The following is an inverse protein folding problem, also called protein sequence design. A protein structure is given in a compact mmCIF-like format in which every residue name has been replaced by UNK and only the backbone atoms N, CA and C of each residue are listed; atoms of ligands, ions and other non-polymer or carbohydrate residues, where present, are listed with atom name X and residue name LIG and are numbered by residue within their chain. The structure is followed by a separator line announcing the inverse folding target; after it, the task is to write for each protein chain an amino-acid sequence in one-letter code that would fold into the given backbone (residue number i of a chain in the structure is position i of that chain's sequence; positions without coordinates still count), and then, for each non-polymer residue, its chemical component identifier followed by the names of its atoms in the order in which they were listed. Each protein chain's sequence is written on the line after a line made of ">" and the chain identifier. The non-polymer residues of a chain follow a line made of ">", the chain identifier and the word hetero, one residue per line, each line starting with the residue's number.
data_IF_261308191941
#
_entry.id   IF_261308191941
#
_cell.length_a   1.000
_cell.length_b   1.000
_cell.length_c   1.000
_cell.angle_alpha   90.00
_cell.angle_beta   90.00
_cell.angle_gamma   90.00
#
_symmetry.space_group_name_H-M   'P 1'
#
loop_
_entity.id
_entity.type
_entity.pdbx_description
1 polymer ?
#
# COMPACT_ATOMS: atom_id res chain seq x y z
N UNK A 1 4.53 -7.87 -46.35
CA UNK A 1 5.14 -8.88 -44.73
C UNK A 1 5.92 -8.76 -44.04
N UNK A 2 6.09 -7.86 -43.16
CA UNK A 2 6.81 -6.98 -42.03
C UNK A 2 6.86 -8.51 -41.24
N UNK A 3 8.01 -9.01 -40.42
CA UNK A 3 8.12 -10.33 -39.37
C UNK A 3 7.17 -9.27 -38.25
N UNK A 4 6.52 -10.03 -37.62
CA UNK A 4 5.67 -9.50 -35.92
C UNK A 4 7.02 -9.13 -34.95
N UNK A 5 7.99 -9.87 -35.23
CA UNK A 5 9.38 -8.80 -34.31
C UNK A 5 9.59 -7.65 -34.23
N UNK A 6 9.53 -6.62 -35.82
CA UNK A 6 9.25 -5.28 -35.83
C UNK A 6 8.13 -4.45 -35.15
N UNK A 7 6.73 -5.02 -34.95
CA UNK A 7 5.51 -5.00 -34.13
C UNK A 7 5.75 -4.80 -32.73
N UNK A 8 6.33 -6.00 -32.12
CA UNK A 8 6.79 -5.82 -30.40
C UNK A 8 8.10 -4.97 -30.21
N UNK A 9 9.07 -4.68 -31.63
CA UNK A 9 9.91 -3.88 -30.90
C UNK A 9 9.43 -2.22 -31.67
N UNK A 10 8.14 -1.72 -32.04
CA UNK A 10 7.84 -0.82 -32.08
C UNK A 10 7.39 -0.36 -30.73
N UNK A 11 6.19 -1.52 -30.24
CA UNK A 11 5.45 -1.18 -29.05
C UNK A 11 6.24 -0.89 -27.68
N UNK A 12 7.36 -1.56 -27.68
CA UNK A 12 8.21 -1.56 -26.58
C UNK A 12 9.00 0.27 -26.85
N UNK A 13 9.20 0.27 -27.73
CA UNK A 13 9.47 1.91 -27.94
C UNK A 13 8.84 2.66 -27.90
N UNK A 14 7.10 2.54 -28.10
CA UNK A 14 6.72 3.53 -27.49
C UNK A 14 6.26 3.54 -25.94
N UNK A 15 6.15 2.42 -25.81
CA UNK A 15 5.66 2.17 -23.85
C UNK A 15 7.01 3.11 -23.30
N UNK A 16 8.30 2.72 -23.64
CA UNK A 16 9.73 3.61 -23.18
C UNK A 16 9.39 5.09 -23.24
N UNK A 17 9.38 5.73 -24.62
CA UNK A 17 8.67 7.24 -24.65
C UNK A 17 8.01 7.13 -24.11
N UNK A 18 6.22 7.06 -23.91
CA UNK A 18 5.29 7.25 -23.24
C UNK A 18 6.03 7.51 -21.47
N UNK A 19 6.93 6.53 -21.15
CA UNK A 19 7.23 6.28 -19.48
C UNK A 19 8.57 7.32 -19.61
N UNK A 20 9.11 7.86 -20.35
CA UNK A 20 10.08 9.01 -20.47
C UNK A 20 9.33 10.14 -20.00
N UNK A 21 7.86 10.30 -20.87
CA UNK A 21 7.59 11.63 -20.90
C UNK A 21 6.63 11.98 -19.99
N UNK A 22 6.12 10.28 -19.13
CA UNK A 22 5.14 10.71 -17.61
C UNK A 22 6.49 11.04 -16.64
N UNK A 23 7.59 10.28 -16.42
CA UNK A 23 8.53 11.17 -15.89
C UNK A 23 9.47 12.44 -16.03
N UNK A 24 9.46 12.77 -17.13
CA UNK A 24 9.60 14.41 -17.30
C UNK A 24 8.60 14.74 -17.08
N UNK A 25 7.29 14.51 -16.87
CA UNK A 25 6.46 15.74 -16.90
C UNK A 25 6.50 15.87 -15.46
N UNK A 26 6.17 14.88 -14.52
CA UNK A 26 7.04 14.77 -13.27
C UNK A 26 7.93 15.30 -12.79
N UNK A 27 8.78 14.82 -13.61
CA UNK A 27 10.19 16.30 -13.08
C UNK A 27 9.77 17.50 -13.22
N UNK A 28 8.88 17.69 -14.43
CA UNK A 28 8.90 19.14 -14.49
C UNK A 28 7.98 19.99 -13.36
N UNK A 29 6.80 19.04 -13.02
CA UNK A 29 6.35 19.37 -11.95
C UNK A 29 6.72 19.44 -10.91
N UNK A 30 7.33 18.58 -10.02
CA UNK A 30 8.06 18.84 -8.81
C UNK A 30 9.58 19.54 -9.26
N UNK A 31 9.92 20.53 -9.83
CA UNK A 31 11.04 21.22 -9.87
C UNK A 31 10.22 22.74 -9.86
N UNK A 32 9.05 22.64 -10.62
CA UNK A 32 8.39 23.90 -10.86
C UNK A 32 7.88 24.16 -9.39
N UNK A 33 7.04 23.33 -8.77
CA UNK A 33 6.95 23.52 -7.22
C UNK A 33 7.62 23.49 -6.24
N UNK A 34 8.92 23.22 -6.71
CA UNK A 34 10.03 23.61 -5.90
C UNK A 34 10.55 25.17 -6.09
N UNK A 35 10.71 24.75 -7.28
CA UNK A 35 10.94 26.76 -7.53
C UNK A 35 9.89 28.02 -7.33
N UNK A 36 8.82 27.46 -7.18
CA UNK A 36 7.73 28.31 -6.33
C UNK A 36 7.84 28.35 -4.86
N UNK A 37 8.19 27.13 -4.01
CA UNK A 37 8.62 27.59 -3.06
C UNK A 37 9.90 28.14 -2.18
N UNK A 38 10.91 27.92 -3.69
CA UNK A 38 12.20 28.45 -3.31
C UNK A 38 12.14 30.51 -3.28
N UNK A 39 11.36 30.24 -4.73
CA UNK A 39 11.24 31.67 -4.64
C UNK A 39 10.36 32.46 -4.06
N UNK A 40 9.04 31.90 -3.35
CA UNK A 40 8.46 32.32 -1.90
C UNK A 40 9.33 32.64 -1.00
N UNK A 41 10.17 31.90 -0.44
CA UNK A 41 11.38 31.92 0.21
C UNK A 41 12.47 32.85 0.28
N UNK A 42 12.82 33.74 -1.02
CA UNK A 42 13.44 34.58 -1.16
C UNK A 42 13.55 35.64 -1.01
N UNK A 43 12.01 36.46 -0.11
CA UNK A 43 11.53 37.59 0.44
C UNK A 43 11.86 38.00 1.58
N UNK A 44 11.88 37.03 2.48
CA UNK A 44 12.31 37.26 4.07
C UNK A 44 13.54 37.52 4.21
N UNK A 45 13.90 38.46 4.49
CA UNK A 45 15.17 38.85 5.76
C UNK A 45 14.62 37.88 6.86
N UNK A 46 15.55 38.15 7.42
CA UNK A 46 14.99 37.36 9.55
C UNK A 46 15.04 38.57 10.01
N UNK A 47 13.93 38.67 10.66
CA UNK A 47 13.57 39.44 11.88
C UNK A 47 13.07 38.00 13.03
N UNK A 48 13.56 37.68 13.98
CA UNK A 48 13.41 36.95 14.98
C UNK A 48 12.66 38.14 15.82
N UNK A 49 11.37 38.04 15.97
CA UNK A 49 10.23 38.20 16.50
C UNK A 49 9.52 36.90 17.03
N UNK A 50 9.65 36.02 18.45
CA UNK A 50 8.86 35.69 18.47
C UNK A 50 7.27 35.48 18.76
N UNK A 51 6.68 35.18 17.72
CA UNK A 51 5.60 35.34 17.90
C UNK A 51 4.92 34.59 19.00
N UNK A 52 4.42 34.76 20.28
CA UNK A 52 3.80 34.11 21.56
C UNK A 52 2.62 33.73 21.06
N UNK A 53 2.20 33.16 20.01
CA UNK A 53 1.18 32.69 19.70
C UNK A 53 0.95 31.32 18.72
N UNK A 54 1.89 30.05 19.26
CA UNK A 54 2.30 28.68 18.44
C UNK A 54 1.05 28.28 19.56
N UNK A 55 0.25 27.93 19.68
CA UNK A 55 -0.70 27.42 20.50
C UNK A 55 -0.25 25.25 20.49
N UNK A 56 0.93 25.53 21.15
CA UNK A 56 1.24 23.75 21.54
C UNK A 56 0.50 23.53 21.68
N UNK A 57 -0.42 22.45 21.03
CA UNK A 57 -1.75 21.75 21.22
C UNK A 57 -1.55 21.05 22.88
N UNK A 58 -2.31 21.55 24.29
CA UNK A 58 -2.10 20.95 24.82
C UNK A 58 -2.18 19.39 25.08
N UNK A 59 -1.24 18.87 25.52
CA UNK A 59 -1.34 17.36 26.22
C UNK A 59 -2.26 16.77 26.62
N UNK A 60 -3.21 17.40 26.83
CA UNK A 60 -4.91 16.39 27.14
C UNK A 60 -5.31 16.66 25.84
N UNK A 61 -5.23 15.93 24.51
CA UNK A 61 -6.22 15.14 23.67
C UNK A 61 -6.52 13.56 24.50
N UNK A 62 -7.59 14.01 25.23
CA UNK A 62 -8.43 12.82 25.75
C UNK A 62 -7.96 11.35 24.67
N UNK A 63 -7.36 10.11 25.25
CA UNK A 63 -6.75 9.21 24.45
C UNK A 63 -8.20 9.05 23.39
N UNK A 64 -8.06 9.27 22.28
CA UNK A 64 -9.44 8.98 21.19
C UNK A 64 -9.61 7.03 21.47
N UNK A 65 -10.65 7.44 22.60
CA UNK A 65 -11.56 5.97 22.69
C UNK A 65 -12.12 5.05 21.38
N UNK A 66 -11.43 4.20 20.97
CA UNK A 66 -11.61 3.83 20.12
C UNK A 66 -12.82 3.21 20.27
N UNK A 67 -14.01 3.48 18.45
CA UNK A 67 -15.22 3.19 18.48
C UNK A 67 -15.49 1.37 19.10
N UNK A 68 -16.62 1.11 18.92
CA UNK A 68 -16.92 -0.16 19.39
C UNK A 68 -16.48 -0.59 18.05
N UNK A 69 -15.52 -2.34 18.29
CA UNK A 69 -14.93 -2.87 17.23
C UNK A 69 -15.75 -4.31 16.87
N UNK A 70 -15.80 -4.97 16.01
CA UNK A 70 -16.64 -5.73 15.67
C UNK A 70 -15.22 -7.20 15.36
N UNK A 71 -14.02 -6.57 15.32
CA UNK A 71 -12.90 -7.24 14.92
C UNK A 71 -12.71 -8.16 16.34
N UNK A 72 -12.63 -9.58 16.16
CA UNK A 72 -11.79 -10.27 17.68
C UNK A 72 -10.06 -10.21 17.00
N UNK A 73 -9.35 -9.48 18.04
CA UNK A 73 -8.15 -9.19 18.01
C UNK A 73 -6.85 -10.31 18.34
N UNK A 74 -7.72 -11.44 18.74
CA UNK A 74 -7.28 -12.51 19.76
C UNK A 74 -6.00 -13.25 18.87
N UNK A 75 -5.00 -13.07 19.08
CA UNK A 75 -3.88 -13.86 18.71
C UNK A 75 -4.52 -15.92 18.22
N UNK A 76 -5.10 -16.11 16.97
CA UNK A 76 -5.02 -17.81 17.00
C UNK A 76 -3.83 -18.45 16.08
N UNK A 77 -3.71 -19.36 16.53
CA UNK A 77 -2.44 -20.46 15.68
C UNK A 77 -2.67 -20.88 14.59
N UNK A 78 -2.11 -21.30 13.75
CA UNK A 78 -2.57 -21.45 12.20
C UNK A 78 -3.40 -22.71 11.99
N UNK A 79 -3.89 -22.84 11.68
CA UNK A 79 -5.07 -24.25 11.06
C UNK A 79 -4.56 -25.12 10.92
N UNK A 80 -3.48 -24.89 9.99
CA UNK A 80 -3.19 -25.62 8.71
C UNK A 80 -3.53 -26.28 7.41
N UNK A 81 -4.55 -24.96 7.45
CA UNK A 81 -5.11 -25.38 5.86
C UNK A 81 -4.40 -24.22 5.30
N UNK A 82 -4.17 -24.84 4.07
CA UNK A 82 -3.19 -24.45 2.26
C UNK A 82 -3.94 -22.90 2.44
N UNK A 83 -3.03 -21.78 2.23
CA UNK A 83 -3.28 -20.14 1.92
C UNK A 83 -2.56 -19.78 1.10
N UNK A 84 -2.13 -18.70 0.16
CA UNK A 84 -1.41 -17.75 0.12
C UNK A 84 -1.21 -16.73 0.75
N UNK A 85 -0.32 -15.84 0.88
CA UNK A 85 -0.54 -14.43 1.43
C UNK A 85 -0.52 -13.53 0.63
N UNK A 86 -1.52 -12.41 1.03
CA UNK A 86 -1.65 -11.59 0.10
C UNK A 86 -1.58 -9.95 0.62
N UNK A 87 -0.55 -9.34 -0.08
CA UNK A 87 -0.23 -8.20 0.52
C UNK A 87 -0.59 -6.99 -0.07
N UNK A 88 -1.14 -6.12 0.74
CA UNK A 88 -2.21 -4.88 0.02
C UNK A 88 -1.22 -3.55 0.63
N UNK A 89 -1.06 -2.72 -0.12
CA UNK A 89 -0.62 -1.26 0.31
C UNK A 89 -0.20 -0.19 -0.67
N UNK A 90 0.62 0.40 -0.50
CA UNK A 90 0.62 1.16 -1.74
C UNK A 90 2.53 0.90 -2.59
N UNK A 91 3.24 2.37 -2.60
CA UNK A 91 4.14 2.49 -3.28
C UNK A 91 5.35 1.69 -2.34
N UNK A 92 5.69 1.65 -0.88
CA UNK A 92 6.11 1.07 0.09
C UNK A 92 5.94 -0.51 -0.26
N UNK A 93 4.78 -1.10 -0.48
CA UNK A 93 4.19 -2.46 -0.42
C UNK A 93 4.59 -2.77 -2.07
N UNK A 94 4.23 -2.21 -3.07
CA UNK A 94 4.80 -2.27 -4.53
C UNK A 94 6.05 -2.72 -5.02
N UNK A 95 6.60 -1.86 -3.98
CA UNK A 95 8.30 -1.79 -3.84
C UNK A 95 9.22 -0.95 -4.91
N UNK A 96 8.37 0.46 -4.87
CA UNK A 96 9.24 1.33 -5.65
C UNK A 96 10.68 1.58 -4.69
N UNK A 97 11.77 1.58 -5.64
CA UNK A 97 13.01 1.87 -5.58
C UNK A 97 14.06 0.66 -5.00
N UNK A 98 13.30 -0.54 -5.59
CA UNK A 98 14.42 -1.51 -5.08
C UNK A 98 15.29 -1.61 -6.72
N UNK A 99 16.29 -2.28 -5.84
CA UNK A 99 17.46 -2.09 -7.02
C UNK A 99 18.79 -3.47 -6.93
N UNK A 100 19.85 -3.24 -6.79
CA UNK A 100 20.87 -4.13 -7.00
C UNK A 100 21.15 -4.23 -5.42
N UNK A 101 21.22 -5.26 -5.21
CA UNK A 101 21.91 -5.87 -3.69
C UNK A 101 21.88 -7.16 -3.44
N UNK A 102 22.94 -7.45 -2.90
CA UNK A 102 23.49 -8.48 -2.67
C UNK A 102 23.88 -9.02 -0.64
N UNK A 103 23.37 -9.78 0.11
CA UNK A 103 23.39 -10.39 1.16
C UNK A 103 24.02 -11.50 1.26
N UNK A 104 25.45 -11.19 2.09
CA UNK A 104 26.23 -12.47 2.50
C UNK A 104 25.51 -13.35 3.56
N UNK A 105 25.46 -14.96 3.10
CA UNK A 105 24.99 -15.50 4.28
C UNK A 105 26.41 -16.07 5.01
N UNK A 106 26.19 -16.97 5.65
CA UNK A 106 27.73 -17.69 6.39
C UNK A 106 28.24 -18.58 5.40
N UNK A 107 27.39 -18.84 4.09
CA UNK A 107 28.49 -20.05 3.13
C UNK A 107 27.75 -19.24 1.59
N UNK A 108 26.67 -18.84 1.51
CA UNK A 108 26.74 -18.15 0.43
C UNK A 108 26.04 -16.91 0.09
N UNK A 109 26.57 -16.25 -0.81
CA UNK A 109 25.57 -14.42 -1.64
C UNK A 109 24.87 -14.76 -1.75
N UNK A 110 23.47 -14.65 -1.20
CA UNK A 110 22.29 -14.20 -2.05
C UNK A 110 21.91 -13.05 -2.34
N UNK A 111 21.89 -13.20 -4.06
CA UNK A 111 21.34 -11.95 -5.17
C UNK A 111 19.85 -11.53 -4.64
N UNK A 112 19.73 -10.88 -4.07
CA UNK A 112 17.81 -9.69 -3.41
C UNK A 112 17.94 -8.74 -4.58
N UNK A 113 18.25 -8.57 -5.63
CA UNK A 113 18.80 -7.71 -6.69
C UNK A 113 17.27 -7.75 -7.12
N UNK A 114 16.35 -6.11 -6.92
CA UNK A 114 15.05 -6.57 -7.44
C UNK A 114 13.96 -6.78 -6.25
N UNK A 115 14.17 -7.23 -5.41
CA UNK A 115 13.62 -7.85 -4.10
C UNK A 115 12.52 -6.67 -3.45
N UNK A 116 11.65 -7.32 -3.54
CA UNK A 116 10.68 -6.36 -2.42
C UNK A 116 9.98 -6.94 -1.16
N UNK A 117 9.39 -6.70 -0.62
CA UNK A 117 9.27 -7.02 0.88
C UNK A 117 8.18 -8.48 0.55
N UNK A 118 7.29 -8.39 -0.40
CA UNK A 118 6.51 -9.83 -0.54
C UNK A 118 7.60 -10.76 -1.08
N UNK A 119 8.37 -10.35 -1.78
CA UNK A 119 9.67 -11.27 -2.63
C UNK A 119 10.45 -12.02 -1.28
N UNK A 120 11.41 -11.30 -0.85
CA UNK A 120 11.37 -11.45 1.05
C UNK A 120 10.70 -12.94 1.56
N UNK A 121 9.24 -12.30 1.95
CA UNK A 121 8.41 -13.44 2.50
C UNK A 121 8.13 -14.68 1.54
N UNK A 122 7.99 -14.62 0.18
CA UNK A 122 7.73 -15.37 -0.42
C UNK A 122 9.30 -16.62 -0.14
N UNK A 123 9.86 -16.11 -0.49
CA UNK A 123 11.22 -16.74 -0.22
C UNK A 123 11.34 -17.58 1.35
N UNK A 124 10.80 -16.72 2.38
CA UNK A 124 11.05 -17.31 3.51
C UNK A 124 10.31 -18.45 4.21
N UNK A 125 8.85 -18.38 3.42
CA UNK A 125 7.86 -19.09 3.76
C UNK A 125 7.80 -20.14 2.99
N UNK A 126 8.27 -19.80 1.91
CA UNK A 126 7.78 -21.01 0.70
C UNK A 126 6.35 -20.91 0.28
N UNK A 127 5.53 -19.84 0.77
CA UNK A 127 4.15 -19.97 0.61
C UNK A 127 4.06 -18.67 -0.51
N UNK A 128 3.36 -18.72 -1.29
CA UNK A 128 2.95 -18.18 -2.49
C UNK A 128 2.37 -16.89 -2.25
N UNK A 129 2.77 -15.78 -2.37
CA UNK A 129 3.01 -14.32 -1.83
C UNK A 129 2.28 -13.31 -3.32
N UNK A 130 0.82 -12.58 -3.08
CA UNK A 130 0.67 -11.54 -4.04
C UNK A 130 1.38 -9.94 -3.52
N UNK A 131 2.23 -9.80 -3.97
CA UNK A 131 2.17 -8.08 -3.97
C UNK A 131 0.87 -7.34 -4.53
N UNK A 132 0.11 -6.97 -3.95
CA UNK A 132 -1.14 -6.12 -4.57
C UNK A 132 -0.78 -4.65 -3.89
N UNK A 133 0.13 -3.97 -3.35
CA UNK A 133 0.62 -2.76 -3.92
C UNK A 133 0.32 -2.08 -4.78
N UNK A 134 0.25 -0.25 -4.66
CA UNK A 134 -0.14 0.25 -5.82
C UNK A 134 0.98 1.70 -5.75
N UNK A 135 1.27 2.25 -6.46
CA UNK A 135 2.24 3.09 -5.93
C UNK A 135 0.97 4.23 -6.07
N UNK A 136 1.32 5.52 -4.97
CA UNK A 136 0.51 6.43 -4.48
C UNK A 136 -1.05 6.41 -4.35
N UNK A 137 -1.60 5.46 -3.97
CA UNK A 137 -2.50 4.99 -3.86
C UNK A 137 -2.92 5.48 -2.32
N UNK A 138 -4.24 5.71 -2.12
CA UNK A 138 -4.35 6.40 -0.61
C UNK A 138 -5.04 5.19 0.57
N UNK A 139 -5.17 5.47 1.50
CA UNK A 139 -5.95 4.08 2.12
C UNK A 139 -7.16 3.34 1.88
N UNK A 140 -7.98 5.01 1.40
CA UNK A 140 -9.55 4.42 0.70
C UNK A 140 -9.25 4.02 -0.39
N UNK A 141 -8.08 4.01 -0.80
CA UNK A 141 -8.17 3.64 -3.01
C UNK A 141 -7.86 1.97 -2.46
N UNK A 142 -6.95 2.06 -1.58
CA UNK A 142 -6.79 1.06 -1.41
C UNK A 142 -7.97 -0.78 -0.70
N UNK A 143 -8.47 0.36 0.49
CA UNK A 143 -9.26 -0.60 1.01
C UNK A 143 -10.84 -0.77 -0.04
N UNK A 144 -11.21 0.63 -0.96
CA UNK A 144 -11.65 0.32 -2.16
C UNK A 144 -11.58 -0.98 -2.76
N UNK A 145 -10.30 -1.25 -3.31
CA UNK A 145 -9.41 -1.88 -4.31
C UNK A 145 -9.63 -3.15 -3.69
N UNK A 146 -8.99 -3.51 -2.32
CA UNK A 146 -9.38 -4.62 -1.49
C UNK A 146 -10.77 -5.38 -1.38
N UNK A 147 -11.47 -4.26 -1.13
CA UNK A 147 -12.97 -4.71 -0.72
C UNK A 147 -13.12 -4.69 0.65
N UNK A 148 -12.83 -3.67 0.95
CA UNK A 148 -12.63 -3.52 2.41
C UNK A 148 -14.05 -2.23 2.38
N UNK A 149 -14.43 -1.22 2.10
CA UNK A 149 -15.04 -0.23 1.26
C UNK A 149 -15.49 -1.24 0.20
N UNK A 150 -16.70 -1.03 0.05
CA UNK A 150 -17.62 -1.88 -0.95
C UNK A 150 -17.99 -0.93 -2.16
N UNK A 151 -17.75 -1.73 -3.55
CA UNK A 151 -18.62 -0.96 -3.99
C UNK A 151 -20.17 -1.77 -5.15
N UNK A 152 -20.73 -1.02 -5.82
CA UNK A 152 -22.31 -1.31 -6.02
C UNK A 152 -22.53 -0.34 -7.17
N UNK A 153 -23.17 -0.99 -8.16
CA UNK A 153 -23.35 -1.17 -9.62
C UNK A 153 -24.91 0.68 -9.48
N UNK A 154 -24.55 1.91 -9.73
CA UNK A 154 -25.61 2.17 -9.69
C UNK A 154 -27.00 2.58 -10.51
N UNK A 155 -26.98 1.36 -11.40
CA UNK A 155 -27.87 1.53 -12.49
C UNK A 155 -28.01 -0.45 -12.93
N UNK A 156 -29.01 0.01 -13.51
CA UNK A 156 -30.01 -1.65 -13.76
C UNK A 156 -29.46 -1.69 -15.21
N UNK A 157 -28.82 -2.58 -15.60
CA UNK A 157 -28.40 -2.80 -17.49
C UNK A 157 -28.59 -4.19 -17.74
N UNK A 158 -28.53 -4.72 -19.06
CA UNK A 158 -28.30 -6.00 -19.08
C UNK A 158 -27.26 -5.86 -20.49
N UNK A 159 -26.47 -7.01 -20.35
CA UNK A 159 -25.13 -6.62 -21.23
C UNK A 159 -24.65 -8.67 -21.77
N UNK A 160 -24.31 -8.53 -22.86
CA UNK A 160 -23.90 -9.94 -22.98
C UNK A 160 -21.83 -9.26 -23.26
N UNK A 161 -21.15 -10.91 -24.22
CA UNK A 161 -20.15 -11.05 -24.18
C UNK A 161 -19.59 -9.96 -25.28
N UNK A 162 -20.62 -10.12 -26.11
CA UNK A 162 -20.62 -9.36 -27.44
C UNK A 162 -20.58 -7.38 -27.63
N UNK A 163 -21.29 -7.19 -26.92
CA UNK A 163 -21.83 -5.62 -26.32
C UNK A 163 -21.01 -4.92 -25.37
N UNK A 164 -20.92 -3.63 -25.11
CA UNK A 164 -20.84 -3.13 -23.84
C UNK A 164 -22.05 -1.98 -23.54
N UNK A 165 -22.28 -2.02 -22.33
CA UNK A 165 -23.11 -1.00 -21.94
C UNK A 165 -22.67 0.24 -20.83
N UNK A 166 -23.08 1.19 -20.56
CA UNK A 166 -22.70 2.14 -19.84
C UNK A 166 -22.79 1.62 -18.24
N UNK A 167 -22.38 1.81 -17.33
CA UNK A 167 -22.53 1.84 -15.75
C UNK A 167 -21.83 2.77 -15.60
N UNK A 168 -22.51 2.36 -14.32
CA UNK A 168 -21.88 3.90 -13.12
C UNK A 168 -21.75 3.17 -11.83
N UNK A 169 -20.62 3.26 -11.10
CA UNK A 169 -20.50 2.39 -10.14
C UNK A 169 -20.01 3.54 -9.01
N UNK A 170 -20.69 3.19 -7.67
CA UNK A 170 -20.73 4.14 -6.33
C UNK A 170 -19.90 3.06 -4.92
N UNK A 171 -19.43 3.68 -4.34
CA UNK A 171 -18.63 2.99 -3.23
C UNK A 171 -19.90 2.88 -2.09
N UNK A 172 -19.78 2.30 -0.85
CA UNK A 172 -20.57 1.94 -0.12
C UNK A 172 -21.65 3.65 1.18
N UNK A 173 -20.64 4.73 0.54
CA UNK A 173 -21.09 5.80 0.83
C UNK A 173 -21.89 6.89 -0.22
N UNK A 174 -21.96 5.99 -1.52
CA UNK A 174 -22.62 6.76 -2.54
C UNK A 174 -21.58 8.07 -3.45
N UNK A 175 -20.24 7.17 -3.13
CA UNK A 175 -19.58 8.20 -3.93
C UNK A 175 -18.91 7.68 -5.19
N UNK A 176 -18.90 8.10 -6.60
CA UNK A 176 -18.41 7.28 -7.47
C UNK A 176 -17.06 6.61 -7.74
N UNK A 177 -16.66 6.10 -8.32
CA UNK A 177 -15.65 5.28 -8.34
C UNK A 177 -15.14 5.11 -9.69
N UNK A 178 -13.92 5.49 -9.34
CA UNK A 178 -12.71 5.71 -11.02
C UNK A 178 -11.88 4.35 -10.45
N UNK A 179 -11.10 3.64 -11.31
CA UNK A 179 -9.83 3.06 -10.80
C UNK A 179 -9.21 2.90 -11.67
N UNK A 180 -7.94 2.89 -11.71
CA UNK A 180 -6.98 2.92 -12.90
C UNK A 180 -7.11 1.08 -13.04
N UNK A 181 -7.23 -0.12 -12.30
CA UNK A 181 -7.02 -1.22 -12.49
C UNK A 181 -8.44 -1.69 -11.82
N UNK A 182 -9.39 -2.03 -11.99
CA UNK A 182 -10.58 -2.66 -11.45
C UNK A 182 -10.25 -4.13 -10.81
N UNK A 183 -9.52 -5.30 -11.84
CA UNK A 183 -9.18 -5.96 -11.25
C UNK A 183 -8.28 -6.40 -9.94
N UNK A 184 -7.69 -4.54 -9.34
CA UNK A 184 -6.71 -5.23 -8.41
C UNK A 184 -5.77 -5.93 -8.25
N UNK A 185 -5.38 -7.05 -9.22
CA UNK A 185 -4.11 -7.11 -9.04
C UNK A 185 -2.52 -6.48 -9.63
N UNK A 186 -3.36 -5.04 -9.70
CA UNK A 186 -2.05 -4.00 -9.89
C UNK A 186 -0.96 -4.47 -11.31
N UNK A 187 0.22 -5.43 -10.62
CA UNK A 187 1.56 -5.17 -11.97
C UNK A 187 1.89 -7.09 -11.25
N UNK A 188 0.89 -8.09 -11.00
CA UNK A 188 0.93 -9.51 -10.69
C UNK A 188 0.83 -9.97 -11.76
N UNK A 189 1.40 -10.48 -12.90
CA UNK A 189 1.58 -10.69 -13.66
C UNK A 189 1.78 -12.38 -14.06
N UNK A 190 0.80 -12.84 -15.02
CA UNK A 190 -0.28 -12.74 -15.61
C UNK A 190 -1.64 -12.61 -15.16
N UNK A 191 -2.29 -11.44 -15.09
CA UNK A 191 -3.76 -10.99 -14.93
C UNK A 191 -4.41 -10.06 -16.37
N UNK A 192 -6.01 -10.74 -16.69
CA UNK A 192 -6.40 -10.06 -17.38
C UNK A 192 -6.80 -8.30 -16.42
N UNK A 193 -6.39 -7.20 -17.09
CA UNK A 193 -7.18 -6.49 -16.20
C UNK A 193 -8.84 -6.25 -16.04
N UNK A 194 -8.95 -4.72 -15.33
CA UNK A 194 -10.19 -4.37 -15.34
C UNK A 194 -11.31 -5.83 -15.14
N UNK A 195 -10.90 -6.84 -14.50
CA UNK A 195 -12.22 -7.61 -14.44
C UNK A 195 -12.39 -7.51 -13.42
N UNK A 196 -13.79 -7.72 -13.22
CA UNK A 196 -14.43 -7.63 -11.65
C UNK A 196 -15.13 -8.68 -11.53
N UNK A 197 -16.36 -9.21 -10.27
CA UNK A 197 -17.13 -10.42 -10.13
C UNK A 197 -18.40 -9.65 -9.63
N UNK A 198 -19.43 -10.30 -10.51
CA UNK A 198 -20.72 -9.54 -9.68
C UNK A 198 -21.71 -10.42 -9.50
N UNK A 199 -22.26 -10.86 -8.62
CA UNK A 199 -22.83 -12.16 -8.32
C UNK A 199 -22.02 -13.51 -8.57
N UNK A 200 -21.02 -13.66 -8.53
CA UNK A 200 -19.92 -14.94 -8.83
C UNK A 200 -19.34 -14.69 -10.40
N UNK A 201 -20.81 -13.87 -11.11
CA UNK A 201 -20.20 -13.80 -12.86
C UNK A 201 -18.85 -12.64 -13.19
N UNK A 202 -17.92 -13.17 -14.27
CA UNK A 202 -17.50 -12.54 -14.36
C UNK A 202 -17.91 -11.04 -15.31
N UNK A 203 -17.28 -10.06 -15.44
CA UNK A 203 -17.81 -9.13 -16.09
C UNK A 203 -16.30 -7.96 -16.29
N UNK A 204 -16.05 -7.28 -17.55
CA UNK A 204 -15.07 -6.15 -18.29
C UNK A 204 -15.41 -5.18 -17.49
N UNK A 205 -14.55 -3.83 -16.80
CA UNK A 205 -15.23 -2.57 -17.11
C UNK A 205 -13.99 -1.86 -18.02
N UNK A 206 -14.29 -0.68 -18.55
CA UNK A 206 -13.44 -0.07 -19.14
C UNK A 206 -14.17 1.67 -19.33
N UNK A 207 -13.10 2.40 -19.71
CA UNK A 207 -13.24 3.81 -19.67
C UNK A 207 -12.57 4.17 -18.79
N UNK A 208 -12.96 5.64 -18.31
CA UNK A 208 -12.00 6.72 -17.38
C UNK A 208 -13.37 7.58 -16.85
N UNK A 209 -13.33 8.16 -15.60
CA UNK A 209 -14.16 9.17 -15.43
C UNK A 209 -14.12 10.30 -16.80
N UNK A 210 -13.33 10.45 -17.44
CA UNK A 210 -13.14 11.86 -18.91
C UNK A 210 -14.74 10.91 -19.80
N UNK A 211 -14.27 9.40 -20.14
CA UNK A 211 -14.89 8.85 -20.74
C UNK A 211 -16.53 8.16 -20.29
N UNK A 212 -16.67 8.46 -19.59
CA UNK A 212 -17.53 7.20 -18.53
C UNK A 212 -17.33 5.75 -18.80
N UNK A 213 -17.67 4.98 -17.51
CA UNK A 213 -17.25 3.51 -17.59
C UNK A 213 -18.66 2.72 -18.34
N UNK A 214 -18.04 1.59 -19.07
CA UNK A 214 -18.75 0.58 -19.55
C UNK A 214 -18.50 -0.77 -19.05
N UNK A 215 -19.24 -1.40 -19.59
CA UNK A 215 -19.24 -3.10 -18.75
C UNK A 215 -19.51 -4.15 -19.81
N UNK A 216 -19.16 -4.97 -20.04
CA UNK A 216 -19.34 -6.39 -20.57
C UNK A 216 -19.14 -7.52 -19.95
N UNK A 217 -19.93 -8.45 -20.40
CA UNK A 217 -19.68 -9.70 -19.73
C UNK A 217 -18.25 -10.51 -20.17
N UNK A 218 -17.28 -11.28 -19.46
CA UNK A 218 -16.10 -11.84 -19.70
C UNK A 218 -16.39 -12.95 -19.28
N UNK A 219 -15.36 -14.31 -20.12
CA UNK A 219 -14.69 -15.58 -19.67
C UNK A 219 -13.38 -15.72 -20.18
N UNK A 220 -12.85 -16.17 -19.18
CA UNK A 220 -11.08 -17.08 -19.71
C UNK A 220 -11.78 -17.71 -20.61
N UNK A 221 -12.43 -18.49 -21.01
CA UNK A 221 -12.38 -19.35 -22.21
C UNK A 221 -13.51 -19.12 -23.32
N UNK A 222 -13.34 -19.12 -24.50
CA UNK A 222 -14.32 -18.77 -25.61
C UNK A 222 -15.62 -19.63 -24.81
N UNK A 223 -16.94 -18.72 -25.35
CA UNK A 223 -18.49 -19.08 -24.56
C UNK A 223 -19.03 -18.88 -25.78
N UNK A 224 -19.76 -20.13 -26.36
CA UNK A 224 -20.60 -19.74 -27.67
C UNK A 224 -22.08 -18.83 -27.07
N UNK A 225 -22.67 -17.74 -27.51
CA UNK A 225 -24.29 -17.75 -27.76
C UNK A 225 -23.83 -16.22 -27.20
N UNK A 226 -25.15 -15.75 -27.47
CA UNK A 226 -25.96 -14.30 -26.86
C UNK A 226 -26.31 -14.43 -25.65
N UNK A 227 -25.65 -14.79 -24.73
CA UNK A 227 -25.84 -15.06 -23.22
C UNK A 227 -26.26 -13.18 -22.38
N UNK A 228 -27.29 -13.13 -22.22
CA UNK A 228 -27.11 -11.45 -21.51
C UNK A 228 -27.30 -11.74 -20.02
N UNK A 229 -26.95 -10.93 -19.37
CA UNK A 229 -27.11 -11.15 -17.57
C UNK A 229 -27.97 -9.79 -17.30
N UNK A 230 -28.61 -9.63 -16.74
CA UNK A 230 -29.34 -8.46 -16.29
C UNK A 230 -28.76 -8.33 -14.68
N UNK A 231 -28.45 -6.89 -14.76
CA UNK A 231 -27.65 -6.67 -13.32
C UNK A 231 -28.52 -5.74 -12.74
N UNK A 232 -28.68 -5.83 -11.57
CA UNK A 232 -29.63 -4.39 -10.87
C UNK A 232 -29.15 -3.44 -10.21
N UNK A 233 -29.55 -2.70 -10.32
CA UNK A 233 -28.82 -1.39 -9.29
C UNK A 233 -29.03 -1.86 -7.69
N UNK A 234 -27.48 -1.38 -6.75
CA UNK A 234 -27.18 -2.37 -5.66
C UNK A 234 -26.60 -3.06 -5.69
N UNK A 235 -26.12 -4.02 -6.72
CA UNK A 235 -25.37 -5.55 -6.76
C UNK A 235 -24.24 -5.08 -6.72
N UNK A 236 -23.52 -6.03 -5.67
CA UNK A 236 -22.27 -5.77 -5.15
C UNK A 236 -21.13 -5.15 -6.19
N UNK A 237 -20.46 -4.66 -6.95
CA UNK A 237 -18.87 -5.32 -7.48
C UNK A 237 -17.99 -5.43 -6.74
N UNK A 238 -17.39 -6.92 -7.02
CA UNK A 238 -16.02 -7.19 -6.46
C UNK A 238 -14.70 -7.24 -7.35
N UNK A 239 -13.53 -6.60 -6.95
CA UNK A 239 -12.21 -6.75 -7.86
C UNK A 239 -11.81 -8.11 -7.95
N UNK A 240 -11.45 -8.73 -9.60
CA UNK A 240 -11.00 -9.87 -9.39
C UNK A 240 -9.84 -10.59 -8.22
N UNK A 241 -9.28 -9.72 -7.86
CA UNK A 241 -7.90 -10.01 -6.75
C UNK A 241 -8.81 -10.01 -5.18
N UNK A 242 -9.91 -8.79 -4.73
CA UNK A 242 -10.36 -9.73 -3.84
C UNK A 242 -11.51 -10.52 -3.94
N UNK A 243 -11.85 -10.86 -4.99
CA UNK A 243 -12.83 -11.97 -5.23
C UNK A 243 -11.95 -13.20 -5.05
N UNK A 244 -11.04 -13.53 -5.56
CA UNK A 244 -9.92 -14.57 -5.50
C UNK A 244 -8.68 -14.90 -4.68
N UNK A 245 -8.50 -14.15 -3.66
CA UNK A 245 -7.89 -13.74 -2.70
C UNK A 245 -8.41 -13.88 -1.28
N UNK A 246 -9.64 -14.22 -0.93
CA UNK A 246 -10.11 -14.47 0.06
C UNK A 246 -9.79 -15.77 1.25
N UNK A 247 -9.72 -15.53 2.46
CA UNK A 247 -9.09 -16.50 2.62
C UNK A 247 -7.63 -16.57 2.66
N UNK A 248 -6.48 -16.07 2.26
CA UNK A 248 -5.01 -15.70 2.49
C UNK A 248 -5.01 -14.91 4.05
N UNK A 249 -3.88 -15.37 3.99
CA UNK A 249 -2.80 -14.51 4.99
C UNK A 249 -3.04 -13.05 4.85
N UNK A 250 -3.24 -12.52 5.31
CA UNK A 250 -3.29 -10.41 4.58
C UNK A 250 -2.20 -9.68 5.74
N UNK A 251 -1.46 -9.12 4.82
CA UNK A 251 -0.44 -8.39 5.41
C UNK A 251 -0.99 -6.84 4.91
N UNK A 252 -0.97 -5.70 5.59
CA UNK A 252 -1.72 -4.34 4.75
C UNK A 252 -0.64 -3.62 5.67
N UNK A 253 -0.36 -2.68 4.67
CA UNK A 253 0.18 -1.72 4.75
C UNK A 253 -0.24 0.01 4.66
N UNK A 254 -0.92 0.72 4.88
CA UNK A 254 -1.95 1.53 4.22
C UNK A 254 -1.89 2.58 5.53
N UNK A 255 -1.81 4.35 4.92
CA UNK A 255 -2.32 5.45 5.28
C UNK A 255 -1.46 6.47 5.26
N UNK A 256 -0.07 6.11 4.77
CA UNK A 256 1.13 7.25 4.68
C UNK A 256 0.63 8.06 3.21
N UNK A 257 0.09 7.66 2.15
CA UNK A 257 -0.39 8.49 1.16
C UNK A 257 -1.85 9.28 1.72
N UNK A 258 -2.48 8.78 2.89
CA UNK A 258 -3.95 9.43 3.24
C UNK A 258 -4.79 8.84 2.66
N UNK A 259 -6.12 9.44 2.57
CA UNK A 259 -7.31 9.26 1.93
C UNK A 259 -8.16 8.51 3.66
N UNK A 260 -7.66 9.55 5.15
CA UNK A 260 -8.50 9.26 6.12
C UNK A 260 -8.00 10.98 6.91
N UNK A 261 -9.40 11.16 7.04
CA UNK A 261 -9.20 12.55 8.20
C UNK A 261 -9.06 12.41 9.67
N UNK A 262 -9.16 11.24 10.31
CA UNK A 262 -8.78 10.96 11.65
C UNK A 262 -8.37 9.45 11.86
N UNK A 263 -7.31 8.93 13.06
CA UNK A 263 -7.17 7.66 12.98
C UNK A 263 -8.32 6.91 13.39
N UNK A 264 -9.48 7.45 13.60
CA UNK A 264 -10.27 6.39 14.20
C UNK A 264 -10.92 5.91 12.27
N UNK A 265 -10.97 7.07 11.51
CA UNK A 265 -11.36 6.69 10.25
C UNK A 265 -10.53 5.10 9.28
N UNK A 266 -9.18 5.58 9.70
CA UNK A 266 -8.07 4.56 8.99
C UNK A 266 -8.39 3.45 10.05
N UNK A 267 -8.47 3.44 11.36
CA UNK A 267 -8.74 1.93 11.63
C UNK A 267 -9.83 1.00 11.38
N UNK A 268 -11.22 2.34 10.88
CA UNK A 268 -12.29 1.46 10.49
C UNK A 268 -11.98 0.78 8.79
N UNK A 269 -11.08 1.45 8.15
CA UNK A 269 -10.78 1.45 6.75
C UNK A 269 -9.85 0.25 6.68
N UNK A 270 -9.12 -0.60 7.83
CA UNK A 270 -7.87 -1.56 8.17
C UNK A 270 -9.53 -2.97 8.54
N UNK A 271 -10.34 -2.37 9.28
CA UNK A 271 -11.35 -3.35 10.38
C UNK A 271 -11.99 -4.08 9.00
N UNK A 272 -12.71 -3.28 7.99
CA UNK A 272 -13.53 -3.60 7.07
C UNK A 272 -12.42 -4.46 5.89
N UNK A 273 -11.17 -4.00 5.73
CA UNK A 273 -10.46 -4.97 4.78
C UNK A 273 -10.09 -6.25 5.56
N UNK A 274 -10.06 -6.11 6.77
CA UNK A 274 -9.50 -7.91 7.73
C UNK A 274 -10.79 -8.54 7.54
N UNK A 275 -11.99 -8.24 7.95
CA UNK A 275 -13.46 -8.53 7.55
C UNK A 275 -13.53 -9.17 6.73
N UNK A 276 -13.30 -8.28 5.29
CA UNK A 276 -13.67 -8.60 3.96
C UNK A 276 -12.58 -10.06 3.75
N UNK A 277 -11.15 -9.81 4.21
CA UNK A 277 -10.70 -11.09 3.93
C UNK A 277 -11.53 -12.37 4.16
N UNK A 278 -11.55 -12.39 5.12
CA UNK A 278 -12.47 -13.41 5.85
C UNK A 278 -11.52 -14.70 6.76
N UNK A 279 -10.05 -13.69 6.62
CA UNK A 279 -9.32 -14.91 7.41
C UNK A 279 -8.76 -14.65 9.25
N UNK A 280 -8.64 -14.99 9.71
CA UNK A 280 -8.00 -14.35 11.37
C UNK A 280 -6.52 -14.28 10.80
N UNK A 281 -5.89 -14.24 10.04
CA UNK A 281 -4.14 -14.22 10.19
C UNK A 281 -4.18 -13.08 9.23
N UNK A 282 -3.58 -11.97 10.28
CA UNK A 282 -3.39 -10.90 9.94
C UNK A 282 -2.30 -9.97 10.17
N UNK A 283 -1.46 -8.86 9.48
CA UNK A 283 -0.33 -8.91 10.19
C UNK A 283 -0.26 -7.19 9.62
N UNK A 284 -0.69 -5.99 11.12
CA UNK A 284 -0.22 -4.72 10.57
C UNK A 284 0.90 -4.27 10.28
N UNK A 285 1.44 -3.62 9.35
CA UNK A 285 2.85 -2.77 9.16
C UNK A 285 2.70 -1.63 9.04
N UNK A 286 3.20 -1.00 10.32
CA UNK A 286 3.72 0.54 10.95
C UNK A 286 3.92 1.39 9.62
N UNK A 287 3.85 2.59 9.60
CA UNK A 287 4.93 3.82 8.69
C UNK A 287 5.91 4.06 8.58
N UNK A 288 6.95 3.78 7.53
CA UNK A 288 8.21 4.04 7.89
C UNK A 288 8.43 5.03 7.62
N UNK A 289 7.87 6.02 7.14
CA UNK A 289 8.00 7.80 6.73
C UNK A 289 9.34 8.12 8.17
N UNK A 290 9.89 8.97 8.13
CA UNK A 290 10.80 9.37 9.36
C UNK A 290 9.71 10.29 10.40
N UNK A 291 9.79 10.49 11.62
CA UNK A 291 8.97 11.53 12.72
C UNK A 291 9.27 12.76 11.74
N UNK A 292 7.83 13.03 11.95
CA UNK A 292 7.35 14.45 11.37
C UNK A 292 7.18 14.63 10.05
N UNK A 293 7.38 12.97 9.06
CA UNK A 293 7.60 13.87 7.62
C UNK A 293 6.20 12.75 7.14
N UNK A 294 5.45 12.25 8.42
CA UNK A 294 4.29 11.50 7.72
C UNK A 294 2.91 12.73 7.65
N UNK A 295 2.40 11.97 6.85
CA UNK A 295 0.89 13.49 6.90
C UNK A 295 0.14 13.41 8.14
N UNK A 296 0.36 12.19 8.90
CA UNK A 296 -0.36 12.09 10.39
C UNK A 296 0.69 12.50 11.47
N UNK A 297 1.46 12.93 11.11
CA UNK A 297 2.90 13.27 12.36
C UNK A 297 3.42 14.59 11.66
N UNK A 298 2.85 15.79 11.90
CA UNK A 298 3.29 16.83 11.89
C UNK A 298 4.65 17.14 13.22
N UNK A 299 5.38 16.39 13.60
CA UNK A 299 6.03 16.35 15.14
C UNK A 299 7.70 16.52 14.85
N UNK A 300 7.96 17.02 13.19
CA UNK A 300 9.29 17.33 12.96
C UNK A 300 10.38 17.69 13.37
N UNK A 301 11.24 17.46 14.27
CA UNK A 301 12.08 18.00 15.07
C UNK A 301 11.46 18.50 16.03
N UNK A 302 10.74 18.24 16.86
CA UNK A 302 9.96 18.78 17.97
C UNK A 302 10.86 17.84 19.11
N UNK A 303 11.34 17.90 20.44
CA UNK A 303 11.77 17.32 21.08
C UNK A 303 10.44 16.95 22.68
N UNK A 304 10.44 16.02 23.08
CA UNK A 304 9.87 15.50 24.37
C UNK A 304 10.39 16.67 25.40
N UNK A 305 9.59 17.12 26.91
CA UNK A 305 9.91 17.87 28.08
C UNK A 305 11.13 17.50 28.61
N UNK A 306 11.67 16.24 28.50
CA UNK A 306 12.93 15.27 29.21
C UNK A 306 13.95 15.70 27.36
N UNK A 307 13.61 16.76 26.76
CA UNK A 307 15.24 16.78 25.42
C UNK A 307 14.91 15.29 24.29
N UNK A 308 14.60 14.64 24.65
CA UNK A 308 14.25 13.72 23.53
C UNK A 308 13.43 14.06 22.49
N UNK A 309 13.64 13.50 21.28
CA UNK A 309 13.53 13.97 20.15
C UNK A 309 12.09 12.99 20.01
N UNK A 310 10.64 13.77 19.41
CA UNK A 310 9.22 13.12 19.27
C UNK A 310 9.88 11.69 18.42
N UNK A 311 9.42 10.83 18.21
CA UNK A 311 9.70 9.48 17.94
C UNK A 311 11.11 9.00 18.03
N UNK A 312 11.26 9.12 19.07
CA UNK A 312 12.26 8.18 19.40
C UNK A 312 11.70 6.50 20.38
N UNK A 313 10.49 6.92 20.61
CA UNK A 313 9.31 6.02 21.10
C UNK A 313 8.38 5.74 19.72
N UNK A 314 7.29 5.07 20.36
CA UNK A 314 5.92 5.21 18.75
C UNK A 314 5.43 6.37 19.03
N UNK A 315 5.45 6.95 17.43
CA UNK A 315 4.37 7.97 17.20
C UNK A 315 3.15 7.97 17.66
N UNK A 316 2.27 9.27 17.27
CA UNK A 316 0.64 8.69 17.89
C UNK A 316 -0.02 7.99 16.94
N UNK A 317 0.23 7.88 15.69
CA UNK A 317 0.20 6.46 14.57
C UNK A 317 0.49 5.74 14.97
N UNK A 318 1.89 4.90 15.42
CA UNK A 318 1.97 4.02 15.44
C UNK A 318 1.59 3.38 17.12
N UNK A 319 1.36 4.48 17.98
CA UNK A 319 0.69 4.05 19.59
C UNK A 319 -1.06 3.72 18.79
N UNK A 320 -1.66 4.37 18.21
CA UNK A 320 -2.58 4.25 18.05
C UNK A 320 -3.38 2.76 17.08
N UNK A 321 -2.60 2.23 16.38
CA UNK A 321 -2.25 1.26 15.93
C UNK A 321 -1.57 0.05 16.48
N UNK A 322 -0.95 0.47 17.42
CA UNK A 322 -0.48 -1.08 18.42
C UNK A 322 -2.04 -0.83 19.32
N UNK A 323 -2.30 0.14 19.80
CA UNK A 323 -3.32 -0.09 20.64
C UNK A 323 -4.74 -0.72 20.19
N UNK A 324 -4.77 -0.70 19.02
CA UNK A 324 -5.85 -1.07 18.03
C UNK A 324 -5.75 -2.60 17.84
N UNK A 325 -4.54 -3.32 17.12
CA UNK A 325 -4.28 -4.32 16.69
C UNK A 325 -3.07 -5.53 17.74
N UNK A 326 -2.95 -4.43 18.76
CA UNK A 326 -1.72 -5.62 19.68
C UNK A 326 -0.73 -5.99 19.41
N UNK A 327 -0.63 -7.90 19.18
CA UNK A 327 0.31 -8.44 18.75
C UNK A 327 0.20 -8.33 17.62
N UNK A 328 -0.92 -8.45 16.45
CA UNK A 328 -0.78 -8.14 15.01
C UNK A 328 -0.20 -7.02 14.58
N UNK A 329 -0.22 -5.91 15.12
CA UNK A 329 0.79 -4.54 15.00
C UNK A 329 2.51 -5.11 14.66
N UNK A 330 2.96 -4.26 14.02
CA UNK A 330 4.64 -4.56 13.92
C UNK A 330 4.75 -3.08 13.48
N UNK A 331 5.70 -2.37 14.86
CA UNK A 331 6.26 -1.10 14.43
C UNK A 331 7.16 -1.00 13.57
N UNK A 332 7.24 -1.04 12.44
CA UNK A 332 8.20 -1.42 11.28
C UNK A 332 9.37 -0.28 10.91
N UNK A 333 9.14 0.76 11.54
CA UNK A 333 9.89 1.89 11.80
C UNK A 333 11.45 1.78 12.59
N UNK A 334 10.69 1.18 13.84
CA UNK A 334 11.52 1.39 15.09
C UNK A 334 12.05 -0.13 14.98
N UNK A 335 11.33 -1.24 14.34
CA UNK A 335 12.25 -2.69 13.93
C UNK A 335 13.31 -2.25 13.33
N UNK A 336 12.92 -1.82 11.96
CA UNK A 336 14.27 -0.93 10.70
C UNK A 336 15.82 -0.48 11.55
N UNK A 337 15.19 0.33 12.57
CA UNK A 337 16.13 0.99 13.08
C UNK A 337 17.48 0.59 14.08
N UNK A 338 16.69 -0.80 14.44
CA UNK A 338 17.43 -1.38 15.34
C UNK A 338 18.17 -2.73 14.74
N UNK A 339 17.58 -3.47 13.69
CA UNK A 339 18.01 -4.47 13.16
C UNK A 339 18.09 -4.39 11.18
N UNK A 340 17.66 -3.18 11.00
CA UNK A 340 17.06 -3.46 9.61
C UNK A 340 18.90 -3.57 8.52
N UNK A 341 19.71 -2.28 9.81
CA UNK A 341 21.39 -2.78 8.37
C UNK A 341 22.07 -4.05 9.32
N UNK A 342 21.93 -4.67 10.02
CA UNK A 342 22.05 -6.19 10.60
C UNK A 342 21.61 -7.48 9.26
N UNK A 343 20.33 -7.26 9.14
CA UNK A 343 19.46 -8.21 8.60
C UNK A 343 19.46 -7.94 7.11
N UNK A 344 20.35 -6.78 6.46
CA UNK A 344 21.07 -6.64 5.46
C UNK A 344 22.30 -6.99 5.56
N UNK A 345 23.16 -7.24 7.03
CA UNK A 345 24.21 -7.56 6.16
C UNK A 345 25.30 -6.22 6.48
N UNK A 346 24.89 -5.21 6.47
CA UNK A 346 25.04 -3.45 6.13
C UNK A 346 25.64 -3.12 7.43
N UNK A 347 26.67 -2.51 8.19
CA UNK A 347 27.37 -1.89 9.42
C UNK A 347 27.16 -0.59 9.62
N UNK A 348 26.91 -0.04 10.74
CA UNK A 348 26.19 1.21 10.86
C UNK A 348 27.06 2.68 10.91
N UNK A 349 26.70 3.46 10.50
CA UNK A 349 27.75 4.52 10.43
C UNK A 349 27.43 5.38 11.19
N UNK A 350 28.72 6.32 11.91
CA UNK A 350 28.19 7.54 12.66
C UNK A 350 27.18 8.62 12.29
N UNK A 351 26.54 8.30 10.89
CA UNK A 351 25.44 8.83 10.43
C UNK A 351 24.14 8.26 11.22
N UNK A 352 24.01 6.68 10.82
CA UNK A 352 23.08 6.40 11.16
C UNK A 352 22.75 5.92 13.01
N UNK A 353 23.97 6.21 13.66
CA UNK A 353 23.96 6.63 14.87
C UNK A 353 23.03 7.67 15.54
N UNK A 354 23.47 8.80 14.95
CA UNK A 354 22.55 10.13 14.52
C UNK A 354 21.09 10.06 14.12
N UNK A 355 20.62 9.26 13.22
CA UNK A 355 19.53 9.13 12.88
C UNK A 355 18.52 8.32 13.76
N UNK A 356 19.25 7.29 14.26
CA UNK A 356 18.46 6.85 15.28
C UNK A 356 17.90 7.26 16.74
N UNK A 357 18.54 8.06 17.01
CA UNK A 357 18.63 8.91 17.77
C UNK A 357 17.25 10.36 17.95
N UNK A 358 17.01 10.13 16.46
CA UNK A 358 16.13 10.72 15.66
C UNK A 358 14.74 10.46 15.33
N UNK A 359 14.75 8.86 15.72
CA UNK A 359 13.80 8.24 14.85
C UNK A 359 14.00 7.73 13.97
N UNK A 360 14.87 7.78 12.86
CA UNK A 360 15.12 7.94 11.47
C UNK A 360 15.34 6.88 10.77
N UNK A 361 14.95 6.11 10.27
CA UNK A 361 15.52 4.50 9.51
C UNK A 361 16.92 5.00 8.63
N UNK A 362 17.80 4.33 8.57
CA UNK A 362 19.20 4.55 7.96
C UNK A 362 19.09 4.30 6.47
N UNK A 363 19.40 5.72 6.08
CA UNK A 363 20.03 6.32 4.45
C UNK A 363 20.22 4.97 4.08
N UNK A 364 20.89 3.92 4.81
CA UNK A 364 21.32 2.78 3.71
C UNK A 364 20.93 1.91 3.24
N UNK A 365 19.10 2.19 4.01
CA UNK A 365 18.10 1.04 3.29
C UNK A 365 16.92 1.70 2.92
N UNK A 366 17.02 2.84 2.11
CA UNK A 366 16.42 3.78 1.12
C UNK A 366 17.20 3.75 0.06
N UNK A 367 16.31 4.08 -1.07
CA UNK A 367 16.34 4.49 -2.24
C UNK A 367 16.30 6.38 -2.63
N UNK A 368 15.51 6.77 -1.93
CA UNK A 368 15.02 7.87 -1.90
C UNK A 368 14.75 8.21 -0.46
N UNK A 369 14.14 9.24 -0.74
CA UNK A 369 13.17 9.89 0.96
C UNK A 369 12.00 9.31 1.74
N UNK A 370 11.69 8.78 1.31
CA UNK A 370 10.33 7.86 1.35
C UNK A 370 10.41 6.07 1.15
N UNK A 371 11.21 5.91 -0.36
CA UNK A 371 11.39 4.78 -0.29
C UNK A 371 12.44 3.61 -0.07
N UNK A 372 12.39 2.15 0.05
CA UNK A 372 13.27 1.51 0.28
C UNK A 372 14.06 0.77 -1.01
N UNK A 373 15.32 0.98 -0.89
CA UNK A 373 16.18 0.27 -1.58
C UNK A 373 15.96 -1.49 -1.53
N UNK A 374 16.62 -2.12 -2.01
CA UNK A 374 16.30 -3.86 -1.76
C UNK A 374 16.59 -3.74 -0.74
N UNK A 375 17.98 -3.65 -0.42
CA UNK A 375 18.16 -4.17 1.39
C UNK A 375 16.64 -3.55 2.28
N UNK A 376 16.37 -2.39 2.52
CA UNK A 376 15.92 -1.97 3.25
C UNK A 376 14.39 -3.00 2.97
N UNK A 377 13.33 -3.01 1.77
CA UNK A 377 12.71 -3.88 1.64
C UNK A 377 12.90 -5.75 2.18
N UNK A 378 13.91 -6.07 2.25
CA UNK A 378 14.69 -7.08 2.44
C UNK A 378 14.15 -7.65 3.96
N UNK A 379 14.82 -6.38 4.60
CA UNK A 379 14.98 -5.97 6.25
C UNK A 379 13.71 -6.37 6.69
N UNK A 380 12.75 -5.26 6.14
CA UNK A 380 11.05 -5.68 5.97
C UNK A 380 10.33 -6.90 6.09
N UNK A 381 10.47 -7.51 4.74
CA UNK A 381 10.34 -8.46 4.71
C UNK A 381 10.40 -9.70 5.81
N UNK A 382 12.08 -9.32 6.19
CA UNK A 382 12.42 -10.64 7.09
C UNK A 382 11.36 -10.18 8.89
N UNK A 383 11.21 -8.86 8.93
CA UNK A 383 10.86 -8.70 10.27
C UNK A 383 9.09 -8.70 10.09
N UNK A 384 8.64 -9.12 9.01
CA UNK A 384 7.16 -9.18 8.53
C UNK A 384 7.08 -10.96 8.73
N UNK A 385 8.48 -11.60 8.17
CA UNK A 385 8.15 -13.19 8.53
C UNK A 385 8.34 -13.64 10.10
N UNK A 386 9.49 -12.41 10.51
CA UNK A 386 9.62 -13.16 12.34
C UNK A 386 7.98 -12.76 12.52
N UNK A 387 7.38 -11.76 12.85
CA UNK A 387 6.47 -11.04 13.47
C UNK A 387 5.22 -12.70 12.83
N UNK A 388 5.12 -13.04 11.87
CA UNK A 388 4.32 -14.08 11.37
C UNK A 388 4.80 -15.43 12.01
N UNK A 389 5.92 -15.93 12.48
CA UNK A 389 6.63 -16.82 12.93
C UNK A 389 6.35 -16.26 15.09
N UNK A 390 6.07 -15.66 15.08
CA UNK A 390 5.52 -14.62 16.40
C UNK A 390 4.16 -15.45 16.58
N UNK A 391 3.67 -14.89 15.66
CA UNK A 391 1.90 -15.06 15.41
C UNK A 391 1.61 -16.60 15.21
N UNK A 392 2.48 -17.62 14.91
CA UNK A 392 2.10 -18.85 14.49
C UNK A 392 1.71 -18.93 13.75
N UNK A 393 0.99 -18.14 12.52
CA UNK A 393 1.06 -18.25 10.61
C UNK A 393 1.98 -18.95 10.10
N UNK A 394 3.08 -19.35 10.57
CA UNK A 394 3.91 -20.30 9.62
C UNK A 394 5.33 -20.37 10.69
N UNK A 395 6.13 -21.41 9.75
CA UNK A 395 7.06 -21.96 11.10
C UNK A 395 8.35 -21.73 10.25
#
# INVERSE_FOLDING_TARGET
>A
MSSGKDYNRYVKWVRCIVAIVICLTVITVVVLSAKSRINGNKNSEPTTEYSENSVIPEEDEEAYDLPPRVLNSDVVPYDGQRRAISCWGDSMMFGIGAGEAYVSGSDEVLDISGWTTPDTLEYLTGIKVYNLGVSGETSNEIALRQGGIKMYVDNTFEVGYDDSVEVSIVDEYGNPVYMADFSAYGYVEPHEPDVVYINDDMFKITGTEETGLYICRYSETEVGGDAFTTVYEGTQVTTKASYERKGDILILEIGSNGGWDNYRQLISQYDAMIQNAGCDYYIIVGDTDDPGTSIADTSQGFCNEDGTYIGVGDTAWEATLSEAYGEHFINMRTYLIENGLSDAGLRATNADYRGFRRGRISKQLRSDWTHFNSYGYYAKGLAIYEKGVELGYWK
#
